data_IF_294116052605
#
_entry.id   IF_294116052605
#
_cell.length_a   1.000
_cell.length_b   1.000
_cell.length_c   1.000
_cell.angle_alpha   90.00
_cell.angle_beta   90.00
_cell.angle_gamma   90.00
#
_symmetry.space_group_name_H-M   'P 1'
#
loop_
_entity.id
_entity.type
_entity.pdbx_description
1 polymer ?
#
# COMPACT_ATOMS: atom_id res chain seq x y z
N UNK A 1 35.69 -1.10 1.51
CA UNK A 1 34.42 -1.74 0.74
C UNK A 1 33.03 -2.39 1.32
N UNK A 2 32.43 -0.92 1.40
CA UNK A 2 30.48 -1.55 2.29
C UNK A 2 29.82 -2.15 1.15
N UNK A 3 29.81 -3.51 1.56
CA UNK A 3 28.95 -4.27 0.59
C UNK A 3 27.63 -3.54 0.67
N UNK A 4 27.23 -2.79 -0.49
CA UNK A 4 25.24 -1.65 -0.50
C UNK A 4 24.85 -3.04 -0.33
N UNK A 5 24.06 -3.39 0.73
CA UNK A 5 23.07 -4.45 0.79
C UNK A 5 22.07 -3.89 0.76
N UNK A 6 21.62 -4.29 -0.51
CA UNK A 6 20.14 -3.65 -0.95
C UNK A 6 19.05 -4.76 -0.05
N UNK A 7 18.14 -3.80 0.31
CA UNK A 7 17.11 -4.64 0.94
C UNK A 7 16.15 -5.28 0.35
N UNK A 8 15.57 -6.33 0.65
CA UNK A 8 14.65 -7.40 0.06
C UNK A 8 13.29 -6.43 -0.44
N UNK A 9 13.42 -7.12 -1.53
CA UNK A 9 12.04 -6.45 -2.31
C UNK A 9 10.84 -6.47 -1.55
N UNK A 10 10.42 -7.66 -0.90
CA UNK A 10 9.28 -7.46 0.41
C UNK A 10 9.31 -6.18 1.41
N UNK A 11 10.57 -5.87 1.90
CA UNK A 11 10.97 -4.66 2.48
C UNK A 11 10.73 -3.46 1.66
N UNK A 12 11.38 -3.61 1.07
CA UNK A 12 10.99 -2.18 0.14
C UNK A 12 9.23 -1.74 -0.52
N UNK A 13 8.76 -3.09 -0.91
CA UNK A 13 6.79 -3.15 -0.82
C UNK A 13 6.39 -2.66 0.64
N UNK A 14 6.79 -3.27 1.65
CA UNK A 14 5.86 -2.94 2.86
C UNK A 14 6.38 -1.28 3.14
N UNK A 15 7.63 -0.78 3.11
CA UNK A 15 7.88 0.47 3.51
C UNK A 15 7.27 1.96 2.14
N UNK A 16 7.36 1.22 0.94
CA UNK A 16 6.51 2.06 0.45
C UNK A 16 5.00 1.80 1.02
N UNK A 17 4.07 0.92 1.05
CA UNK A 17 2.83 0.28 1.61
C UNK A 17 3.02 1.46 3.01
N UNK A 18 3.93 1.66 4.08
CA UNK A 18 3.84 2.05 5.02
C UNK A 18 3.83 3.88 4.43
N UNK A 19 4.48 3.92 3.57
CA UNK A 19 3.94 6.04 2.75
C UNK A 19 3.17 6.50 2.47
N UNK A 20 2.58 5.36 2.12
CA UNK A 20 1.71 5.60 1.30
C UNK A 20 0.01 5.71 2.63
N UNK A 21 0.12 4.59 3.36
CA UNK A 21 -0.85 4.77 4.75
C UNK A 21 -0.09 5.95 5.25
N UNK A 22 0.78 6.78 5.92
CA UNK A 22 0.91 7.84 6.37
C UNK A 22 1.02 8.92 5.30
N UNK A 23 1.03 9.16 4.27
CA UNK A 23 0.45 10.28 3.40
C UNK A 23 -0.96 10.53 3.43
N UNK A 24 -1.92 9.22 3.55
CA UNK A 24 -2.94 9.32 4.05
C UNK A 24 -3.27 9.95 5.17
N UNK A 25 -2.71 9.55 6.09
CA UNK A 25 -2.90 10.28 7.68
C UNK A 25 -2.41 11.51 7.47
N UNK A 26 -1.61 12.01 7.40
CA UNK A 26 -0.76 13.38 7.40
C UNK A 26 -1.93 14.64 6.11
N UNK A 27 -2.62 14.65 5.76
CA UNK A 27 -2.84 14.72 4.44
C UNK A 27 -4.70 14.80 4.77
N UNK A 28 -4.83 13.43 4.54
CA UNK A 28 -6.51 13.63 4.69
C UNK A 28 -7.38 14.48 5.22
N UNK A 29 -7.15 15.06 6.32
CA UNK A 29 -8.05 16.23 7.48
C UNK A 29 -7.26 16.96 7.23
N UNK A 30 -6.26 17.25 6.57
CA UNK A 30 -5.12 19.23 6.45
C UNK A 30 -6.48 19.81 5.46
N UNK A 31 -6.91 21.02 6.17
CA UNK A 31 -7.66 22.22 5.28
C UNK A 31 -6.80 23.12 4.46
N UNK A 32 -5.36 23.44 4.56
CA UNK A 32 -5.33 24.10 4.27
C UNK A 32 -4.19 23.72 2.37
N UNK A 33 -4.18 22.27 2.42
CA UNK A 33 -3.79 22.13 1.66
C UNK A 33 -4.21 20.84 0.83
N UNK A 34 -5.05 21.56 -0.28
CA UNK A 34 -6.38 21.20 -0.78
C UNK A 34 -6.16 20.11 -2.01
N UNK A 35 -5.14 20.22 -2.05
CA UNK A 35 -4.82 18.95 -3.33
C UNK A 35 -4.40 17.77 -2.66
N UNK A 36 -3.53 17.77 -1.56
CA UNK A 36 -3.02 17.28 -0.96
C UNK A 36 -4.22 15.99 -0.46
N UNK A 37 -4.88 17.02 0.67
CA UNK A 37 -6.55 16.31 0.92
C UNK A 37 -6.94 15.40 0.08
N UNK A 38 -7.28 15.97 -1.48
CA UNK A 38 -8.11 15.42 -2.11
C UNK A 38 -7.33 13.94 -2.66
N UNK A 39 -5.92 13.88 -2.47
CA UNK A 39 -5.21 12.84 -3.07
C UNK A 39 -5.21 11.93 -1.89
N UNK A 40 -4.97 12.14 -0.99
CA UNK A 40 -5.30 11.66 0.45
C UNK A 40 -6.47 10.75 0.79
N UNK A 41 -7.72 12.02 0.73
CA UNK A 41 -8.62 10.92 0.72
C UNK A 41 -9.10 10.25 -0.79
N UNK A 42 -8.59 10.30 -1.99
CA UNK A 42 -9.04 9.13 -3.06
C UNK A 42 -7.93 7.91 -2.42
N UNK A 43 -6.64 8.03 -2.60
CA UNK A 43 -5.68 6.92 -1.47
C UNK A 43 -6.72 6.10 -0.67
N UNK A 44 -7.28 7.18 0.26
CA UNK A 44 -8.01 5.98 1.23
C UNK A 44 -9.23 4.97 0.53
N UNK A 45 -9.76 5.84 0.07
CA UNK A 45 -10.88 4.20 -1.12
C UNK A 45 -10.27 3.23 -0.87
N UNK A 46 -9.29 3.17 -1.35
CA UNK A 46 -8.08 1.84 -1.57
C UNK A 46 -8.40 0.45 -0.93
N UNK A 47 -8.10 1.51 0.75
CA UNK A 47 -8.09 0.37 1.93
C UNK A 47 -9.27 0.37 2.48
N UNK A 48 -10.63 0.48 1.58
CA UNK A 48 -11.53 0.81 2.48
C UNK A 48 -12.76 -0.69 1.63
N UNK A 49 -13.32 -1.12 2.29
CA UNK A 49 -14.41 -1.95 1.35
C UNK A 49 -15.70 -1.15 1.56
N UNK A 50 -15.88 -1.09 0.25
CA UNK A 50 -17.80 -0.78 -0.48
C UNK A 50 -17.84 -1.74 -0.55
N UNK A 51 -18.39 -1.58 0.97
CA UNK A 51 -19.98 -2.80 1.28
C UNK A 51 -21.15 -2.22 0.66
N UNK A 52 -21.45 -0.21 0.01
CA UNK A 52 -22.22 0.11 -0.23
C UNK A 52 -23.01 -0.47 -1.26
N UNK A 53 -22.45 -0.98 -2.29
CA UNK A 53 -22.99 -1.83 -3.50
C UNK A 53 -23.41 -3.20 -3.45
N UNK A 54 -23.32 -4.14 -2.86
CA UNK A 54 -23.38 -5.46 -2.76
C UNK A 54 -25.23 -5.84 -2.48
N UNK A 55 -25.79 -6.46 -3.21
CA UNK A 55 -27.08 -7.06 -2.94
C UNK A 55 -26.73 -7.95 -1.85
N UNK A 56 -27.65 -7.98 -0.89
CA UNK A 56 -27.97 -9.00 0.19
C UNK A 56 -27.77 -9.95 0.26
N UNK A 57 -27.81 -10.75 -1.52
CA UNK A 57 -27.89 -12.25 -1.74
C UNK A 57 -26.48 -12.26 -1.98
N UNK A 58 -25.63 -11.41 -2.30
CA UNK A 58 -23.97 -11.36 -2.47
C UNK A 58 -23.24 -11.56 -1.53
N UNK A 59 -24.06 -10.71 -0.51
CA UNK A 59 -23.13 -10.56 0.65
C UNK A 59 -23.15 -12.47 1.49
N UNK A 60 -24.74 -12.89 1.32
CA UNK A 60 -24.83 -14.00 1.73
C UNK A 60 -23.97 -15.05 1.65
N UNK A 61 -24.06 -14.87 -0.20
CA UNK A 61 -22.92 -15.91 -0.71
C UNK A 61 -21.47 -16.09 -0.26
N UNK A 62 -21.13 -15.11 0.14
CA UNK A 62 -19.47 -14.76 0.51
C UNK A 62 -19.50 -15.51 2.16
N UNK A 63 -20.43 -15.84 2.86
CA UNK A 63 -20.02 -16.22 4.02
C UNK A 63 -19.46 -17.44 4.11
N UNK A 64 -20.34 -18.19 3.07
CA UNK A 64 -19.84 -19.81 2.84
C UNK A 64 -18.81 -19.91 1.67
N UNK A 65 -18.57 -18.96 1.20
CA UNK A 65 -17.34 -19.19 0.41
C UNK A 65 -16.33 -18.19 0.17
N UNK A 66 -14.79 -18.81 -0.14
CA UNK A 66 -13.47 -17.96 0.12
C UNK A 66 -14.03 -16.94 -1.42
N UNK A 67 -14.19 -16.02 -0.55
CA UNK A 67 -14.82 -14.95 -1.83
C UNK A 67 -13.79 -13.34 -1.78
N UNK A 68 -13.71 -13.54 -3.18
CA UNK A 68 -12.88 -11.99 -3.45
C UNK A 68 -12.99 -10.85 -2.82
N UNK A 69 -12.01 -10.39 -1.29
CA UNK A 69 -11.99 -9.43 -1.27
C UNK A 69 -12.41 -8.25 -1.92
N UNK A 70 -13.09 -7.63 -2.01
CA UNK A 70 -13.05 -6.14 -2.63
C UNK A 70 -12.30 -4.98 -2.57
N UNK A 71 -11.46 -5.35 -1.35
CA UNK A 71 -10.31 -4.87 -0.46
C UNK A 71 -9.48 -5.29 -1.59
N UNK A 72 -8.80 -6.21 -1.42
CA UNK A 72 -7.91 -7.02 -2.35
C UNK A 72 -8.20 -6.78 -3.56
N UNK A 73 -9.08 -6.73 -4.08
CA UNK A 73 -8.57 -5.87 -5.35
C UNK A 73 -8.64 -4.80 -5.93
N UNK A 74 -9.10 -3.56 -5.25
CA UNK A 74 -8.29 -2.66 -4.91
C UNK A 74 -7.38 -1.89 -4.75
N UNK A 75 -6.57 -2.56 -3.50
CA UNK A 75 -5.30 -2.89 -3.84
C UNK A 75 -4.45 -3.12 -4.46
N UNK A 76 -4.58 -4.41 -4.90
CA UNK A 76 -4.02 -5.00 -6.04
C UNK A 76 -4.00 -4.00 -7.25
N UNK A 77 -5.38 -2.93 -7.35
CA UNK A 77 -5.42 -2.31 -8.45
C UNK A 77 -4.31 -0.61 -8.52
N UNK A 78 -4.13 -0.55 -6.77
CA UNK A 78 -2.97 0.34 -6.86
C UNK A 78 -1.64 -0.10 -6.93
N UNK A 79 -1.04 -1.19 -6.65
CA UNK A 79 -0.31 -1.94 -6.07
C UNK A 79 0.65 -2.32 -7.65
N UNK A 80 -0.49 -2.77 -8.46
CA UNK A 80 0.08 -2.97 -9.99
C UNK A 80 0.23 -1.69 -10.72
N UNK A 81 -0.27 -0.17 -10.37
CA UNK A 81 -0.49 0.37 -11.12
C UNK A 81 1.59 0.77 -11.83
N UNK A 82 1.63 1.61 -12.30
CA UNK A 82 3.07 1.52 -13.46
C UNK A 82 3.04 3.18 -13.53
N UNK A 83 3.25 4.06 -12.22
CA UNK A 83 3.46 5.14 -12.40
C UNK A 83 4.73 5.67 -13.30
N UNK A 84 5.94 4.94 -13.09
CA UNK A 84 6.99 4.87 -13.94
C UNK A 84 6.58 5.16 -15.42
N UNK A 85 5.76 3.94 -16.04
CA UNK A 85 5.51 3.57 -17.25
C UNK A 85 5.15 4.88 -17.72
N UNK A 86 4.05 6.09 -16.50
CA UNK A 86 2.66 6.47 -16.96
C UNK A 86 3.43 7.27 -16.92
N UNK A 87 4.31 8.12 -16.28
CA UNK A 87 5.44 9.09 -16.45
C UNK A 87 6.46 9.30 -18.17
N UNK A 88 6.81 8.29 -18.53
CA UNK A 88 7.49 7.89 -19.72
C UNK A 88 6.19 8.00 -21.28
N UNK A 89 5.34 7.38 -20.85
CA UNK A 89 4.24 7.28 -22.24
C UNK A 89 3.55 7.94 -22.65
N UNK A 90 3.32 9.03 -21.83
CA UNK A 90 2.52 10.01 -21.16
C UNK A 90 1.49 9.83 -20.38
N UNK A 91 1.08 10.93 -19.38
CA UNK A 91 -0.14 10.70 -19.03
C UNK A 91 -1.64 10.28 -19.14
N UNK A 92 -1.26 9.01 -19.46
CA UNK A 92 -2.73 8.75 -20.35
C UNK A 92 -4.16 8.67 -19.38
N UNK A 93 -4.97 9.78 -19.31
CA UNK A 93 -6.31 10.09 -18.52
C UNK A 93 -6.84 8.87 -17.48
N UNK A 94 -6.38 7.46 -18.37
CA UNK A 94 -7.10 6.19 -17.10
C UNK A 94 -6.43 5.66 -16.23
N UNK A 95 -5.23 6.11 -16.17
CA UNK A 95 -4.12 5.30 -14.76
C UNK A 95 -4.18 6.12 -13.62
N UNK A 96 -5.78 6.74 -12.87
CA UNK A 96 -5.66 7.72 -11.19
C UNK A 96 -4.70 6.69 -10.53
N UNK A 97 -4.48 5.37 -10.41
CA UNK A 97 -3.31 4.80 -9.70
C UNK A 97 -2.21 5.20 -9.82
N UNK A 98 -1.01 5.14 -10.68
CA UNK A 98 -0.29 5.85 -10.89
C UNK A 98 -0.39 7.45 -10.62
N UNK A 99 -1.11 8.25 -10.85
CA UNK A 99 -1.54 9.52 -11.02
C UNK A 99 -1.54 9.85 -9.14
N UNK A 100 -1.88 9.19 -8.49
CA UNK A 100 -1.85 9.28 -6.68
C UNK A 100 -0.56 8.81 -6.41
N UNK A 101 0.36 7.54 -7.11
CA UNK A 101 1.59 7.18 -6.30
C UNK A 101 2.15 8.41 -6.98
N UNK A 102 2.15 9.16 -8.02
CA UNK A 102 3.16 10.13 -8.58
C UNK A 102 3.16 11.18 -7.33
N UNK A 103 1.65 12.00 -6.84
CA UNK A 103 1.17 12.59 -6.01
C UNK A 103 2.33 12.39 -4.67
N UNK A 104 2.30 10.90 -4.07
CA UNK A 104 2.88 10.27 -2.88
C UNK A 104 4.35 10.68 -3.27
N UNK A 105 5.23 10.01 -3.81
CA UNK A 105 6.66 9.62 -3.96
C UNK A 105 7.03 10.66 -4.93
N UNK A 106 6.27 11.44 -5.85
CA UNK A 106 7.19 12.58 -6.37
C UNK A 106 7.85 11.65 -7.67
N UNK A 107 8.11 12.53 -8.79
CA UNK A 107 8.88 12.31 -10.27
C UNK A 107 9.96 11.86 -10.39
N UNK A 108 10.74 12.17 -9.07
CA UNK A 108 12.54 11.98 -9.28
C UNK A 108 12.70 10.85 -8.54
N UNK A 109 11.75 10.58 -7.30
CA UNK A 109 11.46 9.01 -6.54
C UNK A 109 11.47 8.04 -7.70
N UNK A 110 10.15 8.32 -8.05
CA UNK A 110 9.79 6.88 -9.25
C UNK A 110 10.54 6.65 -10.43
N UNK A 111 11.50 7.53 -10.82
CA UNK A 111 12.09 7.35 -12.10
C UNK A 111 13.57 6.71 -11.64
N UNK A 112 13.87 6.26 -10.35
CA UNK A 112 14.93 5.92 -9.49
C UNK A 112 14.69 4.55 -9.22
N UNK A 113 15.52 3.86 -10.29
CA UNK A 113 15.28 2.62 -9.58
C UNK A 113 15.70 2.12 -8.22
N UNK A 114 16.88 2.43 -8.05
CA UNK A 114 17.00 2.17 -6.53
C UNK A 114 16.06 2.39 -5.44
N UNK A 115 15.66 3.66 -5.61
CA UNK A 115 14.39 4.24 -4.47
C UNK A 115 13.44 3.63 -4.57
N UNK A 116 12.45 3.39 -5.42
CA UNK A 116 11.19 3.40 -6.08
C UNK A 116 10.94 1.42 -6.62
N UNK A 117 9.72 0.92 -6.20
CA UNK A 117 9.51 -0.10 -7.16
C UNK A 117 8.40 0.48 -7.83
N UNK A 118 8.13 -0.04 -9.36
CA UNK A 118 7.21 0.60 -10.41
C UNK A 118 7.08 -0.72 -11.37
N UNK A 119 6.41 -1.41 -10.88
CA UNK A 119 5.11 -1.38 -9.85
C UNK A 119 5.57 -1.97 -8.77
N UNK A 120 4.84 -1.84 -7.56
CA UNK A 120 5.22 -2.20 -6.55
C UNK A 120 5.16 -3.41 -6.13
N UNK A 121 4.09 -4.20 -7.24
CA UNK A 121 4.14 -5.75 -6.75
C UNK A 121 3.79 -6.27 -8.71
N UNK A 122 4.30 -7.08 -8.82
CA UNK A 122 4.09 -7.53 -10.09
C UNK A 122 3.26 -8.55 -10.48
N UNK A 123 2.83 -9.22 -12.05
CA UNK A 123 1.70 -9.95 -11.74
C UNK A 123 1.97 -11.24 -11.50
N UNK A 124 2.75 -11.99 -11.30
CA UNK A 124 2.97 -12.99 -10.57
C UNK A 124 2.94 -12.99 -8.89
N UNK A 125 3.73 -12.24 -8.23
CA UNK A 125 2.97 -12.01 -6.75
C UNK A 125 2.18 -11.21 -6.56
N UNK A 126 0.93 -10.87 -7.39
CA UNK A 126 -0.17 -10.31 -7.24
C UNK A 126 -1.31 -11.32 -7.25
N UNK A 127 -0.69 -12.72 -8.12
CA UNK A 127 -1.71 -13.66 -8.48
C UNK A 127 -2.36 -13.80 -9.95
N UNK A 128 -2.04 -12.67 -10.64
CA UNK A 128 -2.74 -11.99 -11.68
C UNK A 128 -2.05 -12.90 -13.25
N UNK A 129 -1.18 -13.55 -12.90
CA UNK A 129 -0.24 -14.61 -13.63
C UNK A 129 -1.28 -15.79 -14.01
N UNK A 130 -2.09 -15.92 -14.99
CA UNK A 130 -2.46 -17.04 -15.45
C UNK A 130 -1.79 -18.29 -15.74
N UNK A 131 -0.63 -18.26 -16.52
CA UNK A 131 0.32 -19.31 -17.14
C UNK A 131 1.12 -19.97 -15.48
N UNK A 132 1.18 -19.34 -14.60
CA UNK A 132 1.74 -19.89 -13.55
C UNK A 132 1.43 -19.48 -12.59
N UNK A 133 1.45 -20.88 -11.67
CA UNK A 133 0.99 -21.47 -10.08
C UNK A 133 2.26 -20.80 -9.46
N UNK A 134 2.10 -19.95 -8.86
CA UNK A 134 3.31 -19.38 -7.60
C UNK A 134 2.68 -18.74 -6.47
N UNK A 135 3.60 -19.19 -5.50
CA UNK A 135 3.35 -18.46 -4.46
C UNK A 135 2.73 -16.55 -4.69
N UNK A 136 1.77 -16.08 -4.40
CA UNK A 136 1.03 -14.79 -4.09
C UNK A 136 0.60 -14.19 -3.27
N UNK A 137 0.67 -12.80 -2.95
CA UNK A 137 -0.18 -11.81 -1.69
C UNK A 137 -1.31 -12.28 -1.82
N UNK A 138 -2.24 -12.09 -0.77
CA UNK A 138 -3.51 -12.03 -0.83
C UNK A 138 -3.86 -10.73 0.47
N UNK A 139 -3.91 -9.54 0.22
CA UNK A 139 -4.15 -8.56 0.85
C UNK A 139 -5.44 -8.33 1.80
N UNK A 140 -5.50 -8.36 3.45
CA UNK A 140 -6.63 -8.13 4.15
C UNK A 140 -5.97 -6.74 4.94
N UNK A 141 -6.78 -6.14 5.44
CA UNK A 141 -7.00 -4.85 6.11
C UNK A 141 -7.24 -5.59 7.80
N UNK A 142 -6.39 -4.91 8.64
CA UNK A 142 -6.65 -4.95 9.68
C UNK A 142 -6.84 -3.97 10.40
N UNK A 143 -8.08 -3.28 11.09
CA UNK A 143 -8.36 -2.47 11.60
C UNK A 143 -7.80 -2.42 12.97
N UNK A 144 -7.48 -3.27 14.07
CA UNK A 144 -7.36 -3.35 15.16
C UNK A 144 -5.46 -3.67 15.56
N UNK A 145 -4.60 -3.96 14.83
CA UNK A 145 -3.04 -3.57 14.79
C UNK A 145 -2.55 -2.32 14.43
N UNK A 146 -1.48 -1.77 14.91
CA UNK A 146 -0.57 -0.80 14.55
C UNK A 146 0.86 -1.21 13.79
N UNK A 147 0.66 -2.77 13.79
CA UNK A 147 1.72 -3.55 12.63
C UNK A 147 1.11 -4.62 12.09
N UNK A 148 1.23 -4.36 10.90
CA UNK A 148 0.87 -5.27 9.34
C UNK A 148 1.72 -6.42 10.12
N UNK A 149 1.01 -7.64 9.41
CA UNK A 149 1.50 -9.25 9.75
C UNK A 149 1.34 -9.91 8.52
N UNK A 150 2.76 -10.75 7.57
CA UNK A 150 3.01 -11.62 6.60
C UNK A 150 2.53 -12.68 7.22
N UNK A 151 1.36 -13.20 6.42
CA UNK A 151 1.19 -14.75 6.96
C UNK A 151 1.72 -15.66 6.37
N UNK A 152 1.83 -17.16 6.65
CA UNK A 152 1.90 -18.17 5.71
C UNK A 152 0.10 -18.89 4.92
N UNK A 153 0.74 -19.20 4.03
CA UNK A 153 -0.07 -19.88 2.95
C UNK A 153 -1.10 -21.13 3.77
N UNK A 154 -2.13 -21.30 3.71
CA UNK A 154 -2.67 -22.61 4.44
C UNK A 154 -3.43 -23.53 3.96
N UNK A 155 -4.04 -24.40 4.13
CA UNK A 155 -4.62 -25.77 3.58
C UNK A 155 -5.42 -24.96 2.90
N UNK A 156 -6.37 -24.49 2.88
CA UNK A 156 -7.44 -23.68 1.93
C UNK A 156 -6.79 -22.90 0.71
N UNK A 157 -6.00 -22.42 0.75
CA UNK A 157 -4.87 -21.48 -0.11
C UNK A 157 -3.52 -21.73 -0.08
N UNK A 158 -3.17 -22.93 -0.56
CA UNK A 158 -1.79 -23.00 -0.04
C UNK A 158 -0.56 -22.13 -0.97
N UNK A 159 -1.14 -21.56 -1.29
CA UNK A 159 -0.16 -20.32 -2.80
C UNK A 159 -0.29 -18.68 -2.10
N UNK A 160 -1.36 -18.67 -1.29
CA UNK A 160 -1.32 -17.31 -1.09
C UNK A 160 -0.71 -17.13 0.69
N UNK A 161 0.67 -16.17 0.45
CA UNK A 161 0.23 -15.17 1.76
C UNK A 161 -0.36 -14.31 1.99
N UNK A 162 -0.95 -14.21 3.23
CA UNK A 162 -1.49 -13.07 3.65
C UNK A 162 -1.23 -11.95 4.14
N UNK A 163 -1.07 -10.90 3.36
CA UNK A 163 -0.49 -9.26 3.67
C UNK A 163 -1.40 -8.62 4.69
N UNK A 164 -1.35 -8.41 5.55
CA UNK A 164 -2.41 -7.95 6.47
C UNK A 164 -1.90 -6.44 6.65
N UNK A 165 -2.26 -5.48 6.00
CA UNK A 165 -2.22 -4.15 6.01
C UNK A 165 -2.96 -3.57 7.46
N UNK A 166 -1.98 -2.97 8.42
CA UNK A 166 -3.45 -2.08 9.24
C UNK A 166 -3.36 -1.11 8.71
N UNK A 167 -5.17 -0.82 8.46
CA UNK A 167 -5.37 0.08 8.27
C UNK A 167 -7.17 0.28 8.59
N UNK A 168 -8.05 1.14 9.73
CA UNK A 168 -7.19 2.37 10.00
C UNK A 168 -6.56 1.51 11.54
N UNK A 169 -5.39 1.34 11.76
CA UNK A 169 -5.62 2.37 13.51
C UNK A 169 -4.55 3.34 13.23
N UNK A 170 -5.76 4.99 13.25
CA UNK A 170 -4.31 6.12 12.81
C UNK A 170 -4.25 6.30 14.56
N UNK A 171 -2.93 7.36 14.96
CA UNK A 171 -2.47 7.55 16.26
C UNK A 171 -3.37 8.98 15.96
N UNK A 172 -3.26 9.54 17.70
CA UNK A 172 -4.16 10.95 17.54
C UNK A 172 -2.79 11.84 16.74
N UNK A 173 -3.30 12.98 16.34
CA UNK A 173 -1.65 13.95 15.97
C UNK A 173 -1.17 14.50 16.94
N UNK A 174 -0.12 14.67 17.63
CA UNK A 174 0.44 15.07 18.52
C UNK A 174 2.25 14.75 19.10
N UNK A 175 2.82 15.39 20.15
CA UNK A 175 4.03 15.43 20.61
C UNK A 175 3.67 13.92 21.61
N UNK A 176 2.69 13.20 21.97
CA UNK A 176 2.47 11.73 22.88
C UNK A 176 2.48 10.71 21.53
N UNK A 177 2.36 10.96 20.35
CA UNK A 177 2.36 9.83 19.28
C UNK A 177 2.93 10.16 17.99
N UNK A 178 2.78 10.46 17.28
CA UNK A 178 2.83 10.97 15.91
C UNK A 178 2.85 12.33 16.00
N UNK A 179 3.84 13.20 15.34
CA UNK A 179 3.59 14.64 14.85
C UNK A 179 3.81 14.54 13.04
N UNK A 180 3.29 15.71 12.86
CA UNK A 180 2.48 15.60 11.54
C UNK A 180 4.23 16.17 10.46
N UNK A 181 5.67 16.40 11.04
CA UNK A 181 6.51 16.59 10.70
C UNK A 181 7.13 14.91 10.47
N UNK A 182 6.75 14.40 11.57
CA UNK A 182 7.60 13.07 11.41
C UNK A 182 6.73 12.04 10.20
N UNK A 183 5.58 12.37 10.09
CA UNK A 183 4.94 11.30 8.64
C UNK A 183 5.47 12.18 7.64
N UNK A 184 5.60 13.86 7.54
CA UNK A 184 5.93 14.18 6.49
C UNK A 184 7.70 13.64 6.38
N UNK A 185 8.54 13.50 7.04
CA UNK A 185 10.00 12.96 7.33
C UNK A 185 9.96 11.57 6.65
N UNK A 186 8.90 10.61 7.24
CA UNK A 186 8.89 9.49 6.78
C UNK A 186 8.59 9.40 5.47
N UNK A 187 7.32 9.91 4.57
CA UNK A 187 6.82 10.25 3.39
C UNK A 187 7.99 10.73 2.66
N UNK A 188 9.12 11.56 2.52
CA UNK A 188 9.94 12.14 2.03
C UNK A 188 11.62 11.22 2.12
N UNK A 189 10.84 9.94 2.74
CA UNK A 189 12.20 9.49 3.37
C UNK A 189 12.52 8.22 2.52
N UNK A 190 13.69 8.68 1.63
CA UNK A 190 14.08 8.10 -0.19
C UNK A 190 15.54 7.16 0.52
N UNK A 191 15.41 6.63 1.54
CA UNK A 191 16.76 5.68 2.19
C UNK A 191 16.48 4.74 2.41
N UNK A 192 17.48 3.81 1.58
CA UNK A 192 16.89 2.12 1.08
C UNK A 192 17.52 1.55 2.90
N UNK A 193 18.65 2.54 3.62
CA UNK A 193 19.06 2.04 4.79
C UNK A 193 18.46 1.52 6.16
N UNK A 194 17.08 1.88 6.11
CA UNK A 194 16.15 1.89 7.18
C UNK A 194 14.95 1.42 6.31
N UNK A 195 14.48 0.17 6.79
CA UNK A 195 13.05 -0.24 5.81
C UNK A 195 11.80 0.54 7.37
N UNK A 196 12.24 0.60 8.18
CA UNK A 196 11.23 0.86 9.14
C UNK A 196 10.88 2.14 9.78
N UNK A 197 9.72 2.52 10.23
CA UNK A 197 10.40 4.89 10.68
C UNK A 197 10.73 4.43 12.02
N UNK A 198 11.20 5.95 12.27
CA UNK A 198 11.56 5.92 13.72
C UNK A 198 10.50 5.87 14.22
N UNK A 199 9.29 6.04 14.21
CA UNK A 199 8.04 6.53 14.88
C UNK A 199 7.39 5.02 15.02
N UNK A 200 7.24 4.57 16.40
CA UNK A 200 6.36 2.93 16.08
C UNK A 200 5.16 3.21 16.28
N UNK A 201 4.62 4.46 15.68
CA UNK A 201 2.99 4.61 15.89
C UNK A 201 2.43 4.27 14.08
N UNK A 202 3.73 4.52 13.43
CA UNK A 202 3.41 4.27 12.00
C UNK A 202 3.42 3.12 11.24
N UNK A 203 2.39 2.55 10.82
CA UNK A 203 2.15 1.26 10.31
C UNK A 203 3.14 0.95 9.08
N UNK A 204 3.45 -0.09 9.69
CA UNK A 204 4.36 -1.28 8.90
C UNK A 204 3.98 -2.53 8.80
N UNK A 205 4.06 -2.83 7.66
CA UNK A 205 3.80 -4.50 7.72
C UNK A 205 5.49 -5.65 8.13
N UNK A 206 5.35 -6.61 9.27
CA UNK A 206 6.58 -7.08 9.27
C UNK A 206 6.59 -8.69 8.64
N UNK A 207 7.38 -8.90 8.06
CA UNK A 207 7.35 -10.24 7.76
C UNK A 207 7.94 -11.80 9.10
#
# INVERSE_FOLDING_TARGET
MSQDVRPLRVWQQGKQLSQIIAYIWRWADDELETEKRRNAQQLKTYFLKDDSKLPVEELLKKIGNNTHNKCDTNLKKLFRANPRKWLHDGKLPYDEASELLVAVFGEKRINNLDKYLSPMFNSVELGDDKIIISPYYEFHIDPSSFIGELRDPDLETPFAFRYYVSFPPRPELGEATVTKEQLEDWIKDDKNEDVYPSVPFIPVTTT
#
